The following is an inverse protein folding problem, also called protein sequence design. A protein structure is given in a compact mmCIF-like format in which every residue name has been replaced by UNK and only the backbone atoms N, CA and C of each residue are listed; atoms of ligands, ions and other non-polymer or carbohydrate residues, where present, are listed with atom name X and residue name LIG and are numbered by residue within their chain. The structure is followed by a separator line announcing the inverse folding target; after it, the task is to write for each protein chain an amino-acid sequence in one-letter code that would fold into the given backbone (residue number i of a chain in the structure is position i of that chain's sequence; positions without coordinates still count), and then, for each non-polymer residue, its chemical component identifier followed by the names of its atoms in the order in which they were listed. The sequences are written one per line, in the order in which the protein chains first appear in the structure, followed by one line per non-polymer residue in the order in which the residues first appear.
data_IF_679125490270
#
_entry.id   IF_679125490270
#
_cell.length_a   1.000
_cell.length_b   1.000
_cell.length_c   1.000
_cell.angle_alpha   90.00
_cell.angle_beta   90.00
_cell.angle_gamma   90.00
#
_symmetry.space_group_name_H-M   'P 1'
#
loop_
_entity.id
_entity.type
_entity.pdbx_description
1 polymer ?
#
# COMPACT_ATOMS: atom_id res chain seq x y z
N UNK A 1 -28.02 50.62 13.77
CA UNK A 1 -29.22 50.54 13.74
C UNK A 1 -30.33 50.16 12.36
N UNK A 2 -31.57 49.84 12.70
CA UNK A 2 -32.76 48.68 12.67
C UNK A 2 -32.30 47.17 11.39
N UNK A 3 -32.58 46.53 12.52
CA UNK A 3 -33.59 45.41 12.43
C UNK A 3 -34.35 45.20 11.31
N UNK A 4 -35.22 43.78 10.76
CA UNK A 4 -35.73 43.31 9.45
C UNK A 4 -37.43 43.15 10.29
N UNK A 5 -38.37 43.08 9.22
CA UNK A 5 -39.67 42.73 9.66
C UNK A 5 -40.11 42.92 8.35
N UNK A 6 -41.13 42.05 7.80
CA UNK A 6 -41.94 40.99 8.60
C UNK A 6 -42.99 40.53 7.51
N UNK A 7 -43.48 39.29 7.45
CA UNK A 7 -45.02 39.15 7.11
C UNK A 7 -44.98 37.39 7.32
N UNK A 8 -46.10 37.76 8.65
CA UNK A 8 -46.36 36.36 8.81
C UNK A 8 -47.98 36.20 8.48
N UNK A 9 -48.71 34.80 8.30
CA UNK A 9 -49.43 34.34 8.78
C UNK A 9 -49.59 33.27 9.37
N UNK A 10 -50.40 33.74 10.34
CA UNK A 10 -50.99 32.91 11.06
C UNK A 10 -52.15 31.50 11.21
N UNK A 11 -52.55 30.97 11.99
CA UNK A 11 -53.80 30.52 12.74
C UNK A 11 -53.50 28.52 13.14
N UNK A 12 -53.26 28.61 14.15
CA UNK A 12 -53.70 28.52 15.35
C UNK A 12 -55.03 27.37 15.26
N UNK A 13 -55.07 26.30 16.32
CA UNK A 13 -55.83 25.76 16.46
C UNK A 13 -55.46 24.35 17.52
N UNK A 14 -55.10 24.16 18.98
CA UNK A 14 -54.80 23.50 19.83
C UNK A 14 -56.11 22.63 20.10
N UNK A 15 -56.14 21.19 20.06
CA UNK A 15 -56.58 20.50 21.15
C UNK A 15 -56.16 19.43 21.61
N UNK A 16 -56.34 19.03 22.85
CA UNK A 16 -55.55 17.85 23.13
C UNK A 16 -56.63 16.23 23.25
N UNK A 17 -56.53 15.22 23.23
CA UNK A 17 -57.45 14.79 23.83
C UNK A 17 -56.45 13.17 24.15
N UNK A 18 -56.70 12.80 25.58
CA UNK A 18 -56.12 11.15 26.26
C UNK A 18 -56.31 10.14 25.09
N UNK A 19 -55.48 9.16 25.01
CA UNK A 19 -55.56 7.78 24.98
C UNK A 19 -54.46 7.29 25.29
N UNK A 20 -54.73 6.29 27.15
CA UNK A 20 -54.14 5.72 27.21
C UNK A 20 -54.39 4.30 26.09
N UNK A 21 -52.71 3.46 25.92
CA UNK A 21 -52.67 2.30 25.10
C UNK A 21 -51.76 1.46 25.51
N UNK A 22 -51.20 0.29 26.23
CA UNK A 22 -50.74 -0.31 27.07
C UNK A 22 -50.05 -1.04 25.90
N UNK A 23 -49.22 -1.44 25.22
CA UNK A 23 -48.60 -2.52 24.59
C UNK A 23 -47.60 -3.25 24.94
N UNK A 24 -47.46 -4.60 25.31
CA UNK A 24 -46.80 -5.02 26.37
C UNK A 24 -45.53 -5.64 26.06
N UNK A 25 -44.73 -6.00 26.54
CA UNK A 25 -43.76 -6.92 26.56
C UNK A 25 -44.22 -8.32 26.29
N UNK A 26 -44.32 -9.19 25.24
CA UNK A 26 -43.89 -10.59 25.17
C UNK A 26 -42.62 -10.94 25.44
N UNK A 27 -42.48 -11.51 26.66
CA UNK A 27 -41.58 -12.48 27.37
C UNK A 27 -42.51 -13.39 27.04
N UNK A 28 -42.26 -14.81 26.78
CA UNK A 28 -42.96 -15.44 27.25
C UNK A 28 -41.71 -17.31 27.17
N UNK A 29 -41.33 -16.99 28.15
CA UNK A 29 -41.08 -18.38 28.87
C UNK A 29 -42.71 -18.95 29.44
N UNK A 30 -42.95 -20.27 29.36
CA UNK A 30 -44.32 -20.56 29.72
C UNK A 30 -44.51 -21.78 29.38
N UNK A 31 -43.99 -22.78 30.53
CA UNK A 31 -44.22 -24.07 31.33
C UNK A 31 -45.86 -24.01 30.99
N UNK A 32 -46.64 -24.98 30.28
CA UNK A 32 -47.68 -25.03 30.09
C UNK A 32 -48.02 -26.61 31.14
N UNK A 33 -48.04 -26.36 32.18
CA UNK A 33 -49.10 -27.32 33.42
C UNK A 33 -50.33 -27.95 32.51
N UNK A 34 -50.55 -28.93 31.53
CA UNK A 34 -52.79 -29.19 31.77
C UNK A 34 -52.26 -30.43 32.42
N UNK A 35 -53.35 -30.69 33.44
CA UNK A 35 -53.83 -32.03 33.61
C UNK A 35 -55.12 -31.87 33.39
N UNK A 36 -55.22 -33.41 32.89
CA UNK A 36 -56.71 -33.68 32.68
C UNK A 36 -56.50 -35.23 32.68
N UNK A 37 -56.77 -35.82 33.56
CA UNK A 37 -56.31 -37.58 33.70
C UNK A 37 -56.48 -38.55 32.90
N UNK A 38 -55.48 -39.47 33.30
CA UNK A 38 -55.82 -41.37 32.53
C UNK A 38 -56.30 -41.09 31.02
N UNK A 39 -55.22 -42.36 30.53
CA UNK A 39 -55.37 -43.69 29.79
C UNK A 39 -54.18 -43.94 29.10
N UNK A 40 -53.71 -45.23 29.72
CA UNK A 40 -51.95 -45.41 29.49
C UNK A 40 -52.21 -45.54 27.81
N UNK A 41 -50.44 -45.30 27.53
CA UNK A 41 -49.93 -45.09 26.23
C UNK A 41 -48.65 -45.17 26.86
N UNK A 42 -47.97 -46.93 26.24
CA UNK A 42 -46.12 -46.42 26.21
C UNK A 42 -45.80 -46.12 25.38
N UNK A 43 -44.97 -45.07 24.85
CA UNK A 43 -44.43 -44.02 23.89
C UNK A 43 -43.20 -43.93 24.60
N UNK A 44 -42.31 -44.89 23.47
CA UNK A 44 -40.67 -45.25 23.48
C UNK A 44 -40.42 -43.32 23.69
N UNK A 45 -39.26 -43.17 24.47
CA UNK A 45 -38.52 -41.90 24.90
C UNK A 45 -37.39 -41.84 23.80
N UNK A 46 -37.68 -42.22 22.52
CA UNK A 46 -36.44 -41.65 21.41
C UNK A 46 -36.11 -40.51 21.64
N UNK A 47 -35.48 -40.24 22.21
CA UNK A 47 -34.60 -39.29 22.24
C UNK A 47 -34.22 -38.54 20.97
N UNK A 48 -34.34 -37.31 20.35
CA UNK A 48 -33.93 -36.85 19.19
C UNK A 48 -32.57 -36.48 19.06
N UNK A 49 -32.12 -37.72 17.65
CA UNK A 49 -31.13 -37.71 17.44
C UNK A 49 -30.03 -36.45 16.43
N UNK A 50 -29.85 -35.47 17.19
CA UNK A 50 -29.12 -33.86 16.44
C UNK A 50 -27.77 -34.77 15.72
N UNK A 51 -28.11 -33.67 14.60
CA UNK A 51 -26.23 -33.66 14.05
C UNK A 51 -25.37 -34.01 14.64
N UNK A 52 -24.09 -34.66 14.35
CA UNK A 52 -22.66 -34.45 14.66
C UNK A 52 -21.96 -33.54 14.18
N UNK A 53 -22.51 -32.87 13.00
CA UNK A 53 -21.35 -32.19 12.16
C UNK A 53 -21.55 -30.75 12.95
N UNK A 54 -20.12 -30.40 12.82
CA UNK A 54 -19.79 -29.22 13.85
C UNK A 54 -18.81 -27.86 13.14
N UNK A 55 -20.06 -27.17 12.92
CA UNK A 55 -19.23 -25.85 12.48
C UNK A 55 -18.33 -24.98 12.90
N UNK A 56 -17.24 -24.18 12.90
CA UNK A 56 -16.57 -23.72 13.09
C UNK A 56 -16.22 -22.12 12.49
N UNK A 57 -17.02 -20.89 12.93
CA UNK A 57 -16.30 -19.88 12.16
C UNK A 57 -15.18 -18.76 12.76
N UNK A 58 -14.53 -18.84 11.82
CA UNK A 58 -13.05 -18.50 12.57
C UNK A 58 -13.47 -17.35 13.30
N UNK A 59 -14.32 -16.19 12.44
CA UNK A 59 -14.85 -14.95 13.26
C UNK A 59 -15.76 -15.31 14.42
N UNK A 60 -15.36 -14.64 15.42
CA UNK A 60 -16.22 -15.07 16.72
C UNK A 60 -17.43 -14.06 16.57
N UNK A 61 -18.33 -14.29 17.13
CA UNK A 61 -19.86 -13.15 16.97
C UNK A 61 -19.70 -12.39 17.94
N UNK A 62 -20.16 -11.69 17.33
CA UNK A 62 -19.56 -9.97 18.45
C UNK A 62 -17.79 -9.29 18.30
N UNK A 63 -17.41 -10.20 17.80
CA UNK A 63 -16.15 -9.72 17.35
C UNK A 63 -16.04 -8.41 16.82
N UNK A 64 -14.99 -7.36 16.97
CA UNK A 64 -14.61 -5.80 16.57
C UNK A 64 -13.08 -5.77 16.16
N UNK A 65 -12.85 -7.26 16.03
CA UNK A 65 -11.31 -7.41 15.47
C UNK A 65 -11.07 -8.99 14.75
N UNK A 66 -11.92 -8.84 13.88
CA UNK A 66 -11.70 -10.44 12.95
C UNK A 66 -10.97 -9.74 11.75
N UNK A 67 -9.78 -10.67 11.54
CA UNK A 67 -9.11 -10.92 10.51
C UNK A 67 -9.82 -10.60 8.78
N UNK A 68 -9.17 -9.79 8.15
CA UNK A 68 -9.87 -9.51 6.81
C UNK A 68 -9.37 -10.33 5.38
N UNK A 69 -8.19 -11.44 6.65
CA UNK A 69 -7.90 -12.05 5.39
C UNK A 69 -7.73 -14.12 6.08
N UNK A 70 -7.87 -14.08 7.27
CA UNK A 70 -8.51 -15.50 7.88
C UNK A 70 -9.48 -15.96 8.07
N UNK A 71 -10.71 -14.94 7.77
CA UNK A 71 -12.10 -15.01 7.91
C UNK A 71 -12.20 -16.16 6.62
N UNK A 72 -13.20 -17.17 7.59
CA UNK A 72 -13.77 -18.41 7.19
C UNK A 72 -14.25 -19.44 8.20
N UNK A 73 -14.59 -20.61 7.32
CA UNK A 73 -15.93 -21.34 7.77
C UNK A 73 -14.95 -23.35 7.62
N UNK A 74 -15.00 -23.80 8.69
CA UNK A 74 -14.07 -25.19 8.90
C UNK A 74 -15.92 -26.70 9.11
N UNK A 75 -15.66 -27.14 8.66
CA UNK A 75 -17.00 -28.00 9.28
C UNK A 75 -16.19 -29.54 9.40
N UNK A 76 -16.80 -30.46 11.09
CA UNK A 76 -15.58 -31.52 11.02
C UNK A 76 -16.94 -32.44 11.68
N UNK A 77 -17.01 -33.84 11.49
CA UNK A 77 -18.06 -34.53 11.04
C UNK A 77 -19.09 -34.50 10.00
N UNK A 78 -18.94 -34.26 9.22
CA UNK A 78 -20.11 -33.47 8.19
C UNK A 78 -19.23 -32.92 7.18
N UNK A 79 -20.03 -31.98 6.01
CA UNK A 79 -20.00 -31.33 5.19
C UNK A 79 -20.76 -29.97 4.79
N UNK A 80 -19.98 -29.41 4.33
CA UNK A 80 -20.85 -27.92 4.39
C UNK A 80 -21.82 -27.71 3.15
N UNK A 81 -22.87 -27.16 3.42
CA UNK A 81 -23.78 -27.34 2.31
C UNK A 81 -24.13 -26.17 1.46
N UNK A 82 -24.38 -24.82 2.22
CA UNK A 82 -24.60 -23.66 2.26
C UNK A 82 -23.25 -22.70 3.18
N UNK A 83 -23.52 -21.67 2.28
CA UNK A 83 -22.58 -20.75 3.21
C UNK A 83 -22.48 -19.24 2.58
N UNK A 84 -23.12 -18.38 3.07
CA UNK A 84 -23.69 -17.20 2.95
C UNK A 84 -22.76 -15.78 3.83
N UNK A 85 -22.53 -15.50 3.33
CA UNK A 85 -21.55 -13.85 3.89
C UNK A 85 -22.33 -12.70 2.91
N UNK A 86 -22.52 -11.63 4.17
CA UNK A 86 -23.23 -10.51 3.64
C UNK A 86 -22.48 -9.24 4.24
N UNK A 87 -22.36 -8.12 3.64
CA UNK A 87 -22.00 -6.91 4.35
C UNK A 87 -23.18 -6.30 5.18
N UNK A 88 -23.12 -6.13 6.52
CA UNK A 88 -24.15 -5.61 6.93
C UNK A 88 -24.37 -4.52 6.79
N UNK A 89 -26.04 -4.00 7.30
CA UNK A 89 -26.53 -2.45 6.35
C UNK A 89 -26.89 -2.88 4.94
N UNK A 90 -25.94 -2.72 4.01
CA UNK A 90 -26.31 -2.89 2.33
C UNK A 90 -27.00 -4.47 2.43
N UNK A 91 -26.82 -5.69 3.21
CA UNK A 91 -27.06 -6.87 2.59
C UNK A 91 -26.01 -7.40 1.48
N UNK A 92 -24.66 -6.35 0.46
CA UNK A 92 -23.93 -6.98 -0.55
C UNK A 92 -23.57 -8.26 0.15
N UNK A 93 -23.41 -9.39 -1.07
CA UNK A 93 -23.01 -10.63 -0.87
C UNK A 93 -21.64 -10.43 -1.14
N UNK A 94 -20.90 -11.13 -0.11
CA UNK A 94 -19.44 -11.36 -0.34
C UNK A 94 -19.17 -12.58 -1.07
N UNK A 95 -18.33 -12.98 -2.03
CA UNK A 95 -18.32 -14.18 -2.86
C UNK A 95 -17.46 -14.68 -2.24
N UNK A 96 -17.65 -15.87 -1.89
CA UNK A 96 -16.87 -17.01 -1.39
C UNK A 96 -16.82 -18.14 -1.66
N UNK A 97 -15.97 -19.49 -1.84
CA UNK A 97 -16.17 -20.85 -2.35
C UNK A 97 -16.18 -21.33 -1.07
N UNK A 98 -17.09 -23.15 -0.79
CA UNK A 98 -17.08 -23.78 -0.47
C UNK A 98 -15.99 -24.88 -1.39
N UNK A 99 -14.68 -25.44 -0.76
CA UNK A 99 -13.81 -26.69 -1.38
C UNK A 99 -14.59 -27.69 -1.59
N UNK A 100 -13.83 -28.43 -2.60
CA UNK A 100 -14.60 -29.46 -3.21
C UNK A 100 -14.98 -30.23 -2.70
N UNK A 101 -14.23 -30.88 -1.35
CA UNK A 101 -14.44 -31.70 -0.04
C UNK A 101 -15.23 -31.21 1.05
N UNK A 102 -16.25 -29.83 0.97
CA UNK A 102 -16.92 -29.70 1.42
C UNK A 102 -16.61 -29.24 3.18
N UNK A 103 -14.83 -29.54 3.35
CA UNK A 103 -14.55 -29.44 4.62
C UNK A 103 -14.72 -27.78 5.32
N UNK A 104 -14.55 -26.83 4.38
CA UNK A 104 -14.35 -25.50 4.23
C UNK A 104 -15.01 -24.38 3.73
N UNK A 105 -14.70 -23.26 4.08
CA UNK A 105 -15.37 -22.46 2.89
C UNK A 105 -14.55 -21.11 3.47
N UNK A 106 -13.99 -20.25 2.29
CA UNK A 106 -13.24 -19.13 2.21
C UNK A 106 -13.64 -17.93 1.31
N UNK A 107 -14.28 -16.40 1.69
CA UNK A 107 -14.22 -15.36 0.91
C UNK A 107 -13.20 -15.68 -0.67
N UNK A 108 -13.34 -14.96 -1.67
CA UNK A 108 -12.93 -15.11 -2.92
C UNK A 108 -11.71 -14.04 -2.55
N UNK A 109 -11.84 -13.14 -1.92
CA UNK A 109 -11.07 -11.88 -2.10
C UNK A 109 -11.11 -11.64 -0.58
N UNK A 110 -10.11 -10.46 -0.44
CA UNK A 110 -9.74 -10.20 1.08
C UNK A 110 -10.76 -9.25 1.53
N UNK A 111 -11.14 -9.13 3.12
CA UNK A 111 -12.64 -8.32 3.51
C UNK A 111 -12.42 -6.99 3.61
N UNK A 112 -12.89 -5.52 2.93
CA UNK A 112 -12.50 -4.24 3.88
C UNK A 112 -12.05 -4.01 5.12
N UNK A 113 -11.78 -3.31 6.04
CA UNK A 113 -11.13 -3.31 7.11
C UNK A 113 -12.92 -2.04 7.35
N UNK A 114 -12.35 -2.26 8.87
CA UNK A 114 -13.58 -1.70 9.87
C UNK A 114 -15.12 -2.10 9.71
N UNK A 115 -15.28 -2.97 8.77
CA UNK A 115 -16.51 -3.47 8.19
C UNK A 115 -17.41 -4.00 8.85
N UNK A 116 -18.66 -4.22 8.87
CA UNK A 116 -19.34 -5.23 9.86
C UNK A 116 -19.82 -6.49 8.83
N UNK A 117 -19.78 -7.61 8.97
CA UNK A 117 -20.02 -8.55 8.16
C UNK A 117 -20.82 -9.22 8.91
N UNK A 118 -22.09 -10.33 7.90
CA UNK A 118 -22.69 -11.31 8.88
C UNK A 118 -22.28 -12.84 8.02
N UNK A 119 -22.18 -13.75 8.38
CA UNK A 119 -22.39 -14.87 7.73
C UNK A 119 -23.02 -15.98 8.46
N UNK A 120 -23.37 -16.88 7.57
CA UNK A 120 -24.69 -18.33 7.95
C UNK A 120 -23.97 -19.32 7.20
N UNK A 121 -23.45 -20.54 7.72
CA UNK A 121 -23.05 -21.59 7.84
C UNK A 121 -24.06 -22.86 7.56
N UNK A 122 -24.19 -23.24 6.96
CA UNK A 122 -24.86 -25.12 6.95
C UNK A 122 -24.64 -25.95 6.52
N UNK A 123 -24.37 -27.35 7.38
CA UNK A 123 -23.81 -28.53 7.25
C UNK A 123 -24.63 -29.26 7.47
N UNK A 124 -23.95 -30.93 6.79
CA UNK A 124 -25.22 -32.01 6.79
C UNK A 124 -23.96 -33.30 7.38
N UNK A 125 -24.35 -34.02 8.18
CA UNK A 125 -23.42 -35.14 8.76
C UNK A 125 -23.93 -36.31 8.03
N UNK A 126 -22.78 -37.39 8.28
CA UNK A 126 -23.15 -38.51 7.45
C UNK A 126 -24.47 -39.22 7.50
N UNK A 127 -25.25 -38.83 8.38
CA UNK A 127 -27.06 -39.27 8.47
C UNK A 127 -27.90 -38.23 7.34
N UNK A 128 -27.09 -37.41 7.17
CA UNK A 128 -28.12 -36.52 6.44
C UNK A 128 -28.59 -35.72 7.37
N UNK A 129 -28.59 -35.47 8.70
CA UNK A 129 -28.65 -34.36 9.83
C UNK A 129 -28.14 -32.95 9.89
N UNK A 130 -28.48 -31.81 9.35
CA UNK A 130 -28.05 -30.31 9.64
C UNK A 130 -27.73 -29.89 10.72
N UNK A 131 -26.87 -29.22 10.64
CA UNK A 131 -26.33 -28.56 11.85
C UNK A 131 -25.87 -26.47 10.90
N UNK A 132 -26.13 -26.28 11.78
CA UNK A 132 -26.02 -24.56 11.05
C UNK A 132 -25.04 -24.05 12.26
N UNK A 133 -24.62 -22.50 11.50
CA UNK A 133 -24.05 -21.89 12.82
C UNK A 133 -23.91 -20.30 12.24
N UNK A 134 -23.55 -19.55 12.89
CA UNK A 134 -23.56 -17.65 12.20
C UNK A 134 -22.87 -17.36 13.64
N UNK A 135 -22.18 -15.98 12.66
CA UNK A 135 -21.73 -15.23 13.57
C UNK A 135 -21.47 -13.52 12.49
N UNK A 136 -21.85 -12.70 13.43
CA UNK A 136 -21.88 -11.27 12.93
C UNK A 136 -20.95 -10.37 13.31
N UNK A 137 -19.53 -10.36 12.90
CA UNK A 137 -18.62 -9.41 13.30
C UNK A 137 -18.20 -8.24 12.25
N UNK A 138 -17.24 -7.73 12.85
CA UNK A 138 -16.53 -6.11 12.44
C UNK A 138 -15.29 -6.75 12.42
N UNK A 139 -14.55 -6.58 11.02
CA UNK A 139 -13.09 -6.51 10.89
C UNK A 139 -12.32 -5.39 11.33
N UNK A 140 -11.44 -5.73 11.70
CA UNK A 140 -9.96 -4.71 12.18
C UNK A 140 -10.31 -3.20 11.55
N UNK A 141 -10.30 -2.05 12.36
CA UNK A 141 -10.85 -1.17 12.32
C UNK A 141 -9.38 -0.38 11.28
N UNK A 142 -9.22 0.83 10.63
CA UNK A 142 -8.24 1.33 10.13
C UNK A 142 -7.60 1.96 11.46
N UNK A 143 -8.55 2.35 12.40
CA UNK A 143 -7.72 2.82 13.77
C UNK A 143 -6.85 1.79 14.28
N UNK A 144 -7.17 0.45 14.37
CA UNK A 144 -6.68 -0.51 14.79
C UNK A 144 -5.88 -1.05 13.82
N UNK A 145 -5.66 -1.20 12.91
CA UNK A 145 -4.80 -1.93 12.12
C UNK A 145 -3.46 -0.60 11.14
N UNK A 146 -2.46 -1.67 10.66
CA UNK A 146 -1.76 -0.79 9.51
C UNK A 146 -1.29 -1.59 8.35
N UNK A 147 -1.25 -1.13 7.60
CA UNK A 147 -0.49 -1.41 5.47
C UNK A 147 0.85 -1.02 5.72
N UNK A 148 1.64 -1.60 4.48
CA UNK A 148 2.81 -1.10 4.31
C UNK A 148 2.07 -0.61 2.57
N UNK A 149 2.45 0.23 1.98
CA UNK A 149 2.82 0.37 0.57
C UNK A 149 3.83 0.17 0.51
N UNK A 150 4.03 -0.39 -0.84
CA UNK A 150 5.97 -0.95 -1.40
C UNK A 150 6.27 -0.67 -3.10
N UNK A 151 6.80 -0.29 -2.81
CA UNK A 151 7.92 -0.42 -4.63
C UNK A 151 9.25 -1.58 -4.38
N UNK A 152 9.56 -2.01 -5.68
CA UNK A 152 8.40 -2.78 -6.85
C UNK A 152 7.45 -3.01 -6.59
N UNK A 153 6.91 -3.47 -7.55
CA UNK A 153 5.26 -3.91 -7.53
C UNK A 153 5.68 -5.00 -8.35
N UNK A 154 4.13 -6.34 -7.89
CA UNK A 154 4.62 -7.60 -8.37
C UNK A 154 4.37 -7.38 -10.18
N UNK A 155 5.22 -8.17 -10.98
CA UNK A 155 5.81 -8.28 -12.22
C UNK A 155 6.70 -7.06 -12.75
N UNK A 156 7.08 -6.31 -12.16
CA UNK A 156 7.88 -5.08 -12.38
C UNK A 156 9.20 -5.68 -12.85
N UNK A 157 9.77 -4.69 -13.87
CA UNK A 157 11.20 -4.58 -13.94
C UNK A 157 11.87 -3.82 -13.87
N UNK A 158 12.87 -3.55 -12.93
CA UNK A 158 13.55 -2.24 -12.45
C UNK A 158 14.59 -2.22 -12.68
N UNK A 159 15.52 -1.10 -12.34
CA UNK A 159 17.16 -0.52 -12.36
C UNK A 159 17.92 -1.14 -11.15
N UNK A 160 19.26 -1.27 -11.35
CA UNK A 160 20.01 -2.10 -10.51
C UNK A 160 20.07 -1.23 -9.13
N UNK A 161 19.36 -0.24 -9.52
CA UNK A 161 19.71 0.66 -8.15
C UNK A 161 18.42 0.52 -6.89
N UNK A 162 17.44 0.25 -8.02
CA UNK A 162 15.88 0.32 -7.01
C UNK A 162 16.14 -0.59 -5.69
N UNK A 163 16.10 0.04 -4.41
CA UNK A 163 15.33 -0.71 -2.79
C UNK A 163 14.19 -0.89 -3.06
N UNK A 164 14.10 -2.33 -2.55
CA UNK A 164 12.74 -2.55 -1.96
C UNK A 164 12.37 -1.69 -0.53
N UNK A 165 11.17 -0.43 -0.80
CA UNK A 165 10.89 0.13 0.06
C UNK A 165 9.72 0.33 0.79
N UNK A 166 9.40 0.04 1.59
CA UNK A 166 8.00 -0.18 2.66
C UNK A 166 8.31 1.35 2.92
N UNK A 167 6.42 1.59 2.43
CA UNK A 167 5.60 3.13 3.43
C UNK A 167 4.44 2.69 4.28
N UNK A 168 4.42 2.72 5.67
CA UNK A 168 3.23 1.94 6.35
C UNK A 168 2.60 3.48 6.78
N UNK A 169 1.14 3.04 6.31
CA UNK A 169 -0.03 4.58 6.85
C UNK A 169 0.08 4.30 8.17
N UNK A 170 1.20 3.97 9.13
CA UNK A 170 1.18 4.83 10.15
C UNK A 170 2.66 4.68 10.63
N UNK A 171 2.65 5.20 11.86
CA UNK A 171 3.96 5.07 13.12
C UNK A 171 4.02 3.64 13.82
N UNK A 172 4.84 3.41 13.12
CA UNK A 172 5.37 1.74 13.92
C UNK A 172 6.59 2.03 15.59
N UNK A 173 6.44 1.75 15.98
CA UNK A 173 6.45 1.70 17.59
C UNK A 173 7.40 0.34 17.81
N UNK A 174 7.12 -0.90 17.12
CA UNK A 174 7.34 -2.06 17.25
C UNK A 174 8.53 -2.51 16.14
N UNK A 175 9.69 -1.95 15.73
CA UNK A 175 10.01 -1.81 14.06
C UNK A 175 10.43 -3.34 14.18
N UNK A 176 11.39 -4.18 15.21
CA UNK A 176 11.60 -5.59 15.07
C UNK A 176 10.42 -6.71 14.81
N UNK A 177 9.63 -5.99 15.23
CA UNK A 177 8.49 -7.50 15.12
C UNK A 177 7.98 -6.97 13.93
N UNK A 178 7.73 -6.40 13.15
CA UNK A 178 7.31 -5.65 11.87
C UNK A 178 8.47 -6.52 10.79
N UNK A 179 9.54 -5.90 11.15
CA UNK A 179 10.55 -6.13 10.30
C UNK A 179 11.10 -7.87 9.80
N UNK A 180 10.59 -8.72 11.31
CA UNK A 180 11.08 -9.85 11.07
C UNK A 180 10.06 -10.82 9.98
N UNK A 181 9.12 -9.93 10.25
CA UNK A 181 7.69 -10.42 9.41
C UNK A 181 7.73 -10.03 7.63
N UNK A 182 8.91 -9.90 7.54
CA UNK A 182 9.22 -9.14 6.22
C UNK A 182 10.60 -9.78 5.55
N UNK A 183 10.34 -10.59 4.62
CA UNK A 183 11.43 -11.52 3.54
C UNK A 183 11.65 -10.84 2.72
N UNK A 184 13.14 -10.26 2.52
CA UNK A 184 13.74 -9.91 0.85
C UNK A 184 14.61 -10.55 0.53
N UNK A 185 14.28 -11.27 -0.67
CA UNK A 185 15.41 -12.39 -0.78
C UNK A 185 16.03 -12.11 -2.61
N UNK A 186 16.80 -12.25 -3.07
CA UNK A 186 17.68 -12.47 -4.61
C UNK A 186 17.80 -14.03 -4.92
N UNK A 187 17.81 -14.21 -6.11
CA UNK A 187 17.94 -15.05 -6.62
C UNK A 187 19.75 -15.11 -7.54
N UNK A 188 20.23 -14.09 -6.93
CA UNK A 188 21.47 -13.83 -7.06
C UNK A 188 22.25 -14.31 -6.06
N UNK A 189 21.59 -14.73 -4.69
CA UNK A 189 22.75 -14.77 -3.51
C UNK A 189 23.21 -13.66 -2.51
N UNK A 190 22.69 -12.22 -3.69
CA UNK A 190 22.97 -11.34 -2.50
C UNK A 190 22.49 -11.15 -1.18
N UNK A 191 23.13 -10.71 0.11
CA UNK A 191 22.71 -10.62 1.17
C UNK A 191 21.85 -9.23 1.27
N UNK A 192 20.52 -9.37 1.52
CA UNK A 192 19.41 -8.06 1.63
C UNK A 192 19.22 -8.06 2.90
N UNK A 193 19.38 -6.78 3.59
CA UNK A 193 19.20 -6.08 4.85
C UNK A 193 18.47 -4.90 4.70
N UNK A 194 17.46 -5.30 5.66
CA UNK A 194 16.61 -4.14 5.91
C UNK A 194 17.40 -2.36 7.11
N UNK A 195 16.42 -1.44 6.61
CA UNK A 195 16.92 -0.29 7.15
C UNK A 195 16.24 0.51 7.68
N UNK A 196 15.36 1.06 9.01
CA UNK A 196 14.43 1.78 8.80
C UNK A 196 14.63 3.20 8.67
N UNK A 197 13.94 4.26 8.02
CA UNK A 197 13.92 5.74 8.11
C UNK A 197 12.71 6.22 9.24
N UNK A 198 12.96 6.87 9.84
CA UNK A 198 12.34 7.14 11.03
C UNK A 198 11.43 6.10 11.14
N UNK A 199 9.93 6.19 11.78
CA UNK A 199 8.94 4.93 12.29
C UNK A 199 8.31 4.40 10.84
N UNK A 200 8.48 4.89 9.73
CA UNK A 200 6.77 4.34 8.87
C UNK A 200 7.60 4.16 8.01
N UNK A 201 9.34 4.28 7.71
CA UNK A 201 9.75 3.47 5.84
C UNK A 201 10.50 2.40 6.69
N UNK A 202 10.55 1.64 5.74
CA UNK A 202 11.47 0.52 5.78
C UNK A 202 12.00 0.22 4.14
N UNK A 203 13.22 0.25 4.22
CA UNK A 203 14.17 -0.06 2.80
C UNK A 203 14.91 -1.68 3.06
N UNK A 204 14.87 -1.96 2.16
CA UNK A 204 15.76 -2.81 1.96
C UNK A 204 16.89 -3.18 0.53
N UNK A 205 17.96 -3.37 0.68
CA UNK A 205 18.79 -3.51 0.12
C UNK A 205 19.89 -4.25 0.20
N UNK A 206 20.74 -4.57 -1.30
CA UNK A 206 22.04 -5.36 -0.98
C UNK A 206 23.03 -4.52 -0.57
N UNK A 207 24.43 -4.36 -0.29
CA UNK A 207 25.54 -3.91 -0.01
C UNK A 207 25.64 -3.28 -1.37
N UNK A 208 25.90 -3.67 -2.43
CA UNK A 208 26.35 -3.25 -3.56
C UNK A 208 25.45 -3.48 -4.55
N UNK A 209 24.89 -2.97 -6.08
CA UNK A 209 23.98 -2.86 -6.45
C UNK A 209 23.31 -3.62 -6.79
N UNK A 210 21.80 -3.99 -7.15
CA UNK A 210 21.71 -5.03 -7.80
C UNK A 210 22.35 -5.79 -8.62
N UNK A 211 22.44 -7.18 -8.60
CA UNK A 211 23.03 -8.01 -10.06
C UNK A 211 21.47 -7.82 -10.99
N UNK A 212 21.91 -7.64 -11.96
CA UNK A 212 21.37 -6.93 -13.34
C UNK A 212 20.84 -8.82 -13.50
N UNK A 213 19.76 -9.08 -13.67
CA UNK A 213 18.56 -10.17 -14.02
C UNK A 213 18.38 -10.64 -13.08
N UNK A 214 18.87 -10.60 -11.43
CA UNK A 214 18.40 -11.03 -10.56
C UNK A 214 16.76 -10.93 -10.65
N UNK A 215 16.06 -12.36 -9.69
CA UNK A 215 14.74 -12.47 -9.25
C UNK A 215 14.52 -12.09 -7.66
N UNK A 216 13.81 -10.49 -7.40
CA UNK A 216 13.46 -10.38 -6.21
C UNK A 216 12.43 -11.16 -5.62
N UNK A 217 12.37 -11.88 -4.38
CA UNK A 217 11.33 -11.87 -4.03
C UNK A 217 10.89 -11.32 -2.66
N UNK A 218 9.86 -10.76 -2.50
CA UNK A 218 9.71 -10.10 -1.06
C UNK A 218 8.02 -10.50 -0.42
N UNK A 219 8.05 -11.34 0.64
CA UNK A 219 6.94 -12.60 1.31
C UNK A 219 6.47 -11.08 2.51
N UNK A 220 5.72 -10.70 2.64
CA UNK A 220 5.45 -9.79 3.75
C UNK A 220 3.91 -10.76 4.36
N UNK A 221 4.25 -11.11 5.68
CA UNK A 221 3.79 -11.80 6.46
C UNK A 221 3.06 -11.20 7.83
N UNK A 222 2.45 -9.87 7.60
CA UNK A 222 2.43 -8.89 8.49
C UNK A 222 0.86 -9.33 9.46
N UNK A 223 0.21 -10.11 8.23
CA UNK A 223 -1.25 -10.22 9.08
C UNK A 223 -1.13 -10.78 10.52
N UNK A 224 -1.86 -9.91 11.70
CA UNK A 224 -1.99 -10.32 12.92
C UNK A 224 -0.53 -9.64 14.03
N UNK A 225 0.20 -9.18 13.04
CA UNK A 225 1.89 -8.56 13.82
C UNK A 225 1.51 -7.68 14.15
N UNK A 226 1.97 -7.07 15.33
CA UNK A 226 1.39 -6.22 16.10
C UNK A 226 2.81 -5.11 15.86
N UNK A 227 2.48 -3.86 15.12
CA UNK A 227 3.67 -2.72 14.85
C UNK A 227 3.53 -1.66 15.75
N UNK A 228 2.45 -1.16 16.51
CA UNK A 228 2.06 -0.45 17.77
C UNK A 228 1.38 -0.68 18.51
N UNK A 229 1.30 -0.21 19.74
CA UNK A 229 0.09 -0.72 20.83
C UNK A 229 -1.40 -0.97 20.47
N UNK A 230 -1.57 -1.99 20.40
CA UNK A 230 -3.45 -2.43 19.84
C UNK A 230 -3.21 -2.23 18.00
N UNK A 231 -2.17 -1.75 17.34
CA UNK A 231 -2.33 -1.72 15.84
C UNK A 231 -1.80 -2.74 15.52
N UNK A 232 -2.69 -4.13 14.54
CA UNK A 232 -2.08 -4.87 13.86
C UNK A 232 -2.26 -4.54 12.26
N UNK A 233 -0.89 -5.01 11.92
CA UNK A 233 -1.03 -5.51 10.51
C UNK A 233 -1.73 -6.22 10.05
N UNK A 234 -2.26 -6.27 8.41
CA UNK A 234 -3.49 -6.70 7.56
C UNK A 234 -2.54 -7.45 6.41
N UNK A 235 -1.68 -7.37 5.83
CA UNK A 235 -0.88 -7.63 4.71
C UNK A 235 -0.66 -9.18 4.94
N UNK A 236 -0.86 -10.04 4.08
CA UNK A 236 -0.25 -11.37 3.90
C UNK A 236 -0.03 -11.72 2.29
N UNK A 237 1.14 -11.66 1.64
CA UNK A 237 1.40 -11.53 0.00
C UNK A 237 3.01 -12.28 -0.15
N UNK A 238 3.73 -12.30 -1.23
CA UNK A 238 4.43 -12.46 -2.14
C UNK A 238 4.21 -12.44 -3.40
N UNK A 239 5.09 -11.20 -3.34
CA UNK A 239 5.77 -10.07 -4.65
C UNK A 239 6.49 -10.46 -4.98
N UNK A 240 6.98 -10.84 -6.77
CA UNK A 240 8.36 -10.97 -7.49
C UNK A 240 8.50 -9.67 -8.07
N UNK A 241 9.21 -9.39 -8.67
CA UNK A 241 9.96 -8.40 -9.53
C UNK A 241 11.48 -9.16 -10.07
N UNK A 242 11.31 -7.86 -11.21
CA UNK A 242 13.00 -8.74 -11.80
C UNK A 242 13.72 -7.34 -11.90
N UNK A 243 15.39 -7.71 -12.07
CA UNK A 243 16.14 -6.64 -11.87
C UNK A 243 16.51 -6.82 -13.18
N UNK A 244 16.43 -5.66 -13.95
CA UNK A 244 17.09 -5.45 -15.24
C UNK A 244 18.28 -5.12 -15.67
N UNK A 245 18.87 -4.65 -16.87
CA UNK A 245 19.95 -4.26 -17.43
C UNK A 245 20.59 -3.47 -16.16
N UNK A 246 21.77 -3.43 -15.91
CA UNK A 246 22.91 -2.47 -15.01
C UNK A 246 22.44 -0.92 -16.14
N UNK A 247 22.63 0.14 -15.61
CA UNK A 247 22.65 1.33 -16.44
C UNK A 247 22.83 2.16 -14.44
N UNK A 248 24.43 3.05 -15.04
CA UNK A 248 24.67 3.98 -13.99
C UNK A 248 25.05 5.20 -14.98
N UNK A 249 24.40 6.43 -14.48
CA UNK A 249 23.81 7.52 -15.54
C UNK A 249 25.08 8.80 -14.65
N UNK A 250 26.15 9.29 -15.17
CA UNK A 250 26.94 10.06 -14.11
C UNK A 250 27.41 11.49 -14.99
N UNK A 251 26.34 12.40 -13.98
CA UNK A 251 26.47 13.59 -14.01
C UNK A 251 28.09 14.49 -13.52
N UNK A 252 28.87 14.91 -14.50
CA UNK A 252 29.76 15.93 -14.14
C UNK A 252 29.37 17.28 -13.91
N UNK A 253 29.71 17.69 -13.09
CA UNK A 253 28.98 19.35 -12.88
C UNK A 253 29.72 20.45 -13.30
N UNK A 254 31.18 20.48 -13.22
CA UNK A 254 32.01 20.90 -13.91
C UNK A 254 31.98 20.73 -15.82
N UNK A 255 31.89 19.77 -16.12
CA UNK A 255 31.94 19.71 -17.82
C UNK A 255 30.35 19.69 -17.92
N UNK A 256 29.44 19.71 -17.11
CA UNK A 256 27.94 19.89 -17.78
C UNK A 256 27.61 18.68 -18.45
N UNK A 257 28.18 17.87 -17.91
CA UNK A 257 28.22 16.79 -18.96
C UNK A 257 27.92 15.34 -18.25
N UNK A 258 26.61 14.24 -18.61
CA UNK A 258 25.99 12.79 -18.07
C UNK A 258 26.53 12.02 -19.34
N UNK A 259 27.32 11.39 -18.66
CA UNK A 259 27.66 9.85 -19.46
C UNK A 259 27.17 8.55 -19.21
N UNK A 260 26.32 8.03 -19.67
CA UNK A 260 25.94 7.15 -19.59
C UNK A 260 26.15 5.68 -19.79
N UNK A 261 26.42 4.83 -19.22
CA UNK A 261 27.19 3.55 -18.68
C UNK A 261 26.20 2.62 -18.29
N UNK A 262 26.27 1.57 -20.01
CA UNK A 262 25.14 0.26 -19.22
C UNK A 262 26.23 -0.75 -19.77
N UNK A 263 25.45 -1.90 -18.82
CA UNK A 263 26.30 -2.80 -18.44
C UNK A 263 28.07 -3.06 -18.54
N UNK A 264 28.30 -2.05 -17.64
CA UNK A 264 29.86 -1.58 -18.14
C UNK A 264 30.64 -0.66 -18.70
N UNK A 265 29.75 -0.50 -20.36
CA UNK A 265 30.08 0.16 -21.47
C UNK A 265 29.27 1.64 -21.86
N UNK A 266 29.81 2.39 -21.84
CA UNK A 266 29.42 3.90 -22.32
C UNK A 266 28.30 3.60 -23.46
N UNK A 267 27.72 3.81 -23.32
CA UNK A 267 26.36 3.88 -24.25
C UNK A 267 25.99 5.44 -24.88
N UNK A 268 26.23 6.63 -24.14
CA UNK A 268 26.10 8.16 -24.87
C UNK A 268 27.07 8.61 -23.91
N UNK A 269 27.21 10.21 -24.20
CA UNK A 269 27.73 11.20 -23.43
C UNK A 269 26.76 12.15 -23.98
N UNK A 270 25.92 12.72 -22.88
CA UNK A 270 24.79 13.75 -23.20
C UNK A 270 25.00 15.14 -22.44
N UNK A 271 25.19 16.16 -23.29
CA UNK A 271 25.27 17.53 -22.76
C UNK A 271 23.65 17.99 -21.69
N UNK A 272 24.04 18.32 -20.54
CA UNK A 272 23.66 18.71 -19.67
C UNK A 272 23.16 20.34 -18.83
N UNK A 273 22.54 21.04 -18.20
CA UNK A 273 22.72 21.91 -17.43
C UNK A 273 22.07 21.69 -16.45
N UNK A 274 22.73 21.10 -14.69
CA UNK A 274 22.75 21.23 -13.81
C UNK A 274 22.33 22.32 -12.68
N UNK A 275 22.03 22.76 -11.53
CA UNK A 275 22.11 23.62 -11.12
C UNK A 275 22.90 24.82 -10.93
N UNK A 276 22.11 26.04 -10.69
CA UNK A 276 23.09 27.51 -11.05
C UNK A 276 23.61 27.02 -9.62
N UNK A 277 25.07 28.07 -9.67
CA UNK A 277 25.49 28.77 -8.59
C UNK A 277 24.86 28.88 -7.31
N UNK A 278 23.46 29.72 -7.51
CA UNK A 278 22.73 30.06 -6.52
C UNK A 278 21.82 28.58 -6.09
N UNK A 279 21.39 27.59 -6.86
CA UNK A 279 20.91 26.13 -6.65
C UNK A 279 21.51 25.23 -7.19
N UNK A 280 22.12 24.81 -6.82
CA UNK A 280 23.15 23.73 -6.83
C UNK A 280 22.47 22.40 -6.78
N UNK A 281 22.99 21.37 -7.56
CA UNK A 281 22.53 20.20 -7.56
C UNK A 281 23.23 19.57 -6.42
N UNK A 282 22.39 18.52 -5.93
CA UNK A 282 23.40 17.59 -4.77
C UNK A 282 24.25 16.78 -5.06
N UNK A 283 25.30 17.26 -5.14
CA UNK A 283 26.21 15.30 -4.58
C UNK A 283 25.80 13.92 -4.86
N UNK A 284 26.09 12.95 -5.33
CA UNK A 284 25.51 11.38 -4.72
C UNK A 284 25.02 10.38 -5.66
N UNK A 285 24.87 9.88 -5.48
CA UNK A 285 23.83 8.68 -6.68
C UNK A 285 22.52 8.42 -5.72
N UNK A 286 21.63 8.90 -6.93
CA UNK A 286 20.25 9.34 -6.81
C UNK A 286 19.45 8.24 -7.75
N UNK A 287 18.81 7.48 -7.44
CA UNK A 287 17.82 6.45 -7.73
C UNK A 287 16.37 6.81 -8.76
N UNK A 288 16.39 6.66 -10.25
CA UNK A 288 14.79 7.21 -10.51
C UNK A 288 13.69 6.73 -9.77
N UNK A 289 12.99 7.35 -8.76
CA UNK A 289 11.68 6.51 -8.19
C UNK A 289 10.49 6.72 -9.26
N UNK A 290 10.48 7.11 -10.20
CA UNK A 290 9.49 7.87 -10.90
C UNK A 290 9.61 8.21 -12.27
N UNK A 291 8.94 8.09 -13.34
CA UNK A 291 8.89 8.56 -14.54
C UNK A 291 7.50 9.17 -15.21
N UNK A 292 7.70 10.32 -15.32
CA UNK A 292 6.92 11.00 -16.29
C UNK A 292 6.93 11.47 -17.91
N UNK A 293 6.27 11.64 -18.66
CA UNK A 293 6.33 11.64 -20.01
C UNK A 293 6.26 13.19 -20.06
N UNK A 294 5.20 13.59 -19.24
CA UNK A 294 5.26 15.23 -18.94
C UNK A 294 4.52 15.13 -17.20
N UNK A 295 4.84 16.30 -16.88
CA UNK A 295 4.12 16.70 -15.42
C UNK A 295 4.67 18.13 -15.10
N UNK A 296 3.98 18.75 -14.00
CA UNK A 296 4.16 20.11 -13.70
C UNK A 296 5.23 19.89 -12.44
N UNK A 297 6.09 21.12 -12.67
CA UNK A 297 6.86 21.16 -11.32
C UNK A 297 6.58 22.73 -11.25
N UNK A 298 6.36 22.58 -9.97
CA UNK A 298 6.12 24.00 -9.32
C UNK A 298 7.08 24.04 -7.90
N UNK A 299 7.79 25.61 -7.99
CA UNK A 299 9.02 25.80 -6.95
C UNK A 299 8.23 25.85 -5.48
N UNK A 300 6.82 26.17 -5.31
CA UNK A 300 6.10 26.40 -4.22
C UNK A 300 6.02 24.59 -3.28
N UNK A 301 6.11 23.57 -4.33
CA UNK A 301 5.84 22.68 -3.84
C UNK A 301 7.22 21.70 -2.61
N UNK A 302 7.94 22.42 -3.48
CA UNK A 302 10.00 22.16 -2.87
C UNK A 302 10.68 23.30 -2.06
N UNK A 303 9.80 24.61 -1.80
CA UNK A 303 10.99 25.25 -1.12
C UNK A 303 11.34 26.48 -1.42
N UNK A 304 11.13 26.94 -2.67
CA UNK A 304 11.60 27.29 -4.05
C UNK A 304 10.44 29.03 -3.80
N UNK A 305 9.21 28.77 -3.67
CA UNK A 305 8.10 29.76 -3.75
C UNK A 305 7.69 29.34 -5.24
N UNK A 306 7.36 30.94 -5.60
CA UNK A 306 7.00 30.84 -6.75
C UNK A 306 8.03 31.18 -7.72
N UNK A 307 9.37 30.99 -7.58
CA UNK A 307 10.63 31.15 -8.81
C UNK A 307 10.54 30.27 -10.03
N UNK A 308 9.43 29.26 -9.64
CA UNK A 308 8.76 28.95 -11.12
C UNK A 308 7.84 27.74 -10.81
N UNK A 309 7.11 27.55 -12.05
CA UNK A 309 6.07 27.29 -12.10
C UNK A 309 5.74 26.89 -13.61
N UNK A 310 5.91 25.88 -13.78
CA UNK A 310 6.10 25.46 -15.46
C UNK A 310 4.96 24.00 -15.45
N UNK A 311 3.88 23.72 -16.34
CA UNK A 311 2.75 23.03 -16.05
C UNK A 311 3.16 21.85 -17.14
N UNK A 312 4.01 21.61 -17.58
CA UNK A 312 4.34 20.94 -19.04
C UNK A 312 5.45 20.63 -19.14
N UNK A 313 6.57 20.34 -17.54
CA UNK A 313 7.83 19.58 -17.92
C UNK A 313 7.84 18.10 -18.42
N UNK A 314 8.41 18.08 -19.93
CA UNK A 314 8.86 16.69 -20.57
C UNK A 314 9.96 16.01 -19.93
N UNK A 315 9.72 14.47 -20.29
CA UNK A 315 10.32 13.76 -20.06
C UNK A 315 11.55 13.39 -18.34
N UNK A 316 10.64 13.66 -17.98
CA UNK A 316 11.14 13.62 -16.67
C UNK A 316 10.94 12.60 -15.29
N UNK A 317 12.18 12.76 -14.81
CA UNK A 317 12.48 11.41 -13.98
C UNK A 317 13.03 11.97 -12.75
N UNK A 318 12.02 11.56 -11.83
CA UNK A 318 12.25 11.72 -10.10
C UNK A 318 13.22 11.45 -9.99
N UNK A 319 14.28 12.27 -8.67
CA UNK A 319 15.29 11.52 -8.18
C UNK A 319 15.65 11.93 -6.59
N UNK A 320 14.65 12.53 -6.49
CA UNK A 320 14.93 13.27 -4.57
C UNK A 320 13.55 13.49 -4.31
N UNK A 321 13.24 13.09 -3.05
CA UNK A 321 11.38 13.76 -2.80
C UNK A 321 11.80 15.26 -2.38
N UNK A 322 12.66 16.13 -2.21
CA UNK A 322 13.02 17.09 -2.36
C UNK A 322 12.61 18.11 -3.54
N UNK A 323 12.53 17.20 -4.61
CA UNK A 323 12.11 17.87 -6.03
C UNK A 323 13.29 17.62 -6.86
N UNK A 324 14.29 17.09 -6.87
CA UNK A 324 15.43 17.21 -7.97
C UNK A 324 15.30 16.37 -8.89
N UNK A 325 15.30 16.27 -10.55
CA UNK A 325 14.95 15.79 -11.00
C UNK A 325 15.94 15.62 -12.34
N UNK A 326 16.02 14.69 -13.06
CA UNK A 326 16.53 14.83 -14.47
C UNK A 326 15.23 15.33 -15.79
N UNK A 327 15.57 16.10 -16.42
CA UNK A 327 13.80 16.26 -17.38
C UNK A 327 14.75 17.12 -18.50
N UNK A 328 13.54 16.78 -19.60
CA UNK A 328 13.90 17.96 -20.47
C UNK A 328 13.31 19.45 -20.30
N UNK A 329 14.04 20.11 -20.84
CA UNK A 329 13.85 21.85 -20.92
C UNK A 329 13.52 21.77 -22.54
N UNK A 330 12.42 22.89 -22.57
CA UNK A 330 11.96 23.46 -23.97
C UNK A 330 12.33 24.82 -23.43
N UNK A 331 12.24 25.47 -23.14
CA UNK A 331 12.39 26.57 -22.28
C UNK A 331 13.68 27.29 -22.41
N UNK A 332 14.99 26.95 -22.49
CA UNK A 332 16.00 27.34 -22.73
C UNK A 332 15.86 28.24 -23.97
N UNK A 333 17.30 29.57 -23.62
CA UNK A 333 17.50 30.05 -24.88
C UNK A 333 18.39 29.43 -26.10
N UNK A 334 17.28 29.56 -27.20
CA UNK A 334 17.84 28.84 -28.50
C UNK A 334 19.41 29.42 -29.03
N UNK A 335 19.19 30.55 -28.53
CA UNK A 335 20.12 31.33 -29.14
C UNK A 335 21.57 31.44 -28.23
N UNK A 336 21.48 30.83 -27.18
CA UNK A 336 22.43 30.66 -26.03
C UNK A 336 22.64 29.64 -25.08
N UNK A 337 22.27 28.22 -26.07
CA UNK A 337 21.77 26.91 -25.31
C UNK A 337 22.85 26.37 -24.41
N UNK A 338 22.16 26.52 -22.88
CA UNK A 338 23.06 26.03 -21.72
C UNK A 338 23.95 24.77 -21.64
N UNK A 339 23.44 23.76 -22.50
CA UNK A 339 23.90 22.05 -21.90
C UNK A 339 25.30 22.28 -22.85
N UNK A 340 25.83 21.75 -21.86
CA UNK A 340 27.43 21.05 -21.96
C UNK A 340 28.14 22.47 -21.85
N UNK A 341 27.28 23.43 -20.98
CA UNK A 341 28.18 24.58 -20.65
C UNK A 341 28.44 25.28 -19.38
N UNK A 342 26.74 25.31 -18.55
CA UNK A 342 26.79 25.98 -17.86
C UNK A 342 25.62 25.39 -16.89
N UNK A 343 25.30 25.56 -15.64
CA UNK A 343 24.11 24.97 -15.09
C UNK A 343 23.20 26.24 -14.82
N UNK A 344 21.98 25.95 -14.82
CA UNK A 344 21.31 27.24 -14.80
C UNK A 344 19.25 26.60 -13.98
N UNK A 345 19.87 25.73 -13.83
CA UNK A 345 18.21 25.17 -12.92
C UNK A 345 18.44 25.55 -11.24
N UNK A 346 17.25 25.12 -11.11
CA UNK A 346 17.18 25.30 -8.95
C UNK A 346 17.46 23.71 -8.65
N UNK A 347 18.47 23.34 -9.44
CA UNK A 347 18.96 22.24 -8.59
C UNK A 347 18.71 20.71 -9.79
N UNK A 348 17.97 21.23 -10.67
CA UNK A 348 17.49 20.11 -11.52
C UNK A 348 18.98 19.96 -12.37
N UNK A 349 18.66 18.43 -13.15
CA UNK A 349 19.54 18.13 -14.44
C UNK A 349 18.62 18.20 -15.90
N UNK A 350 18.57 19.06 -16.38
CA UNK A 350 18.27 19.78 -17.69
C UNK A 350 18.87 18.76 -19.06
N UNK A 351 18.06 18.89 -19.90
CA UNK A 351 18.64 18.51 -21.10
C UNK A 351 17.47 18.92 -22.62
N UNK A 352 18.16 19.06 -23.44
CA UNK A 352 17.51 19.97 -24.11
C UNK A 352 16.17 19.15 -24.98
N UNK A 353 15.32 19.63 -24.92
CA UNK A 353 13.72 19.14 -24.97
C UNK A 353 13.11 20.14 -26.48
N UNK A 354 12.07 19.28 -26.18
CA UNK A 354 10.61 20.54 -27.00
C UNK A 354 9.63 20.37 -25.83
N UNK A 355 8.43 21.16 -26.39
CA UNK A 355 7.48 21.75 -25.40
C UNK A 355 6.94 20.27 -25.70
N UNK A 356 5.71 20.08 -25.13
CA UNK A 356 4.30 18.75 -24.85
C UNK A 356 5.16 17.54 -25.32
N UNK A 357 6.67 17.29 -24.96
CA UNK A 357 7.34 15.85 -24.80
C UNK A 357 7.03 15.25 -26.34
N UNK A 358 7.42 15.91 -26.97
CA UNK A 358 7.10 15.31 -28.56
C UNK A 358 8.51 15.33 -29.46
N UNK A 359 8.51 14.46 -30.64
CA UNK A 359 9.78 14.45 -31.27
C UNK A 359 10.89 13.31 -30.89
N UNK A 360 12.59 13.99 -31.85
CA UNK A 360 13.52 12.54 -31.61
C UNK A 360 14.55 14.04 -30.55
N UNK A 361 13.95 13.78 -29.27
CA UNK A 361 15.22 14.81 -28.41
C UNK A 361 16.29 14.27 -27.64
N UNK A 362 17.38 14.83 -27.21
CA UNK A 362 18.07 14.18 -26.52
C UNK A 362 17.67 13.83 -24.74
N UNK A 363 16.45 14.94 -24.12
CA UNK A 363 16.26 14.41 -23.16
C UNK A 363 14.98 12.95 -23.67
N UNK A 364 14.52 13.24 -24.27
CA UNK A 364 13.36 12.19 -24.66
C UNK A 364 14.46 10.59 -25.11
N UNK A 365 15.65 10.72 -25.42
CA UNK A 365 16.51 9.23 -25.86
C UNK A 365 17.23 8.97 -24.63
N UNK A 366 17.42 9.89 -23.39
CA UNK A 366 17.60 9.29 -22.24
C UNK A 366 16.24 9.17 -21.50
N UNK A 367 14.83 9.52 -21.21
CA UNK A 367 14.00 8.84 -20.82
C UNK A 367 13.40 7.76 -21.20
N UNK A 368 13.64 7.42 -22.53
CA UNK A 368 13.13 5.92 -23.25
C UNK A 368 14.30 5.40 -22.78
N UNK A 369 15.53 5.46 -22.45
CA UNK A 369 16.91 4.57 -22.41
C UNK A 369 16.71 4.39 -20.78
N UNK A 370 16.22 4.94 -19.82
CA UNK A 370 16.19 4.38 -18.59
C UNK A 370 15.10 4.20 -18.05
N UNK A 371 15.55 3.16 -17.03
CA UNK A 371 14.41 2.39 -15.96
C UNK A 371 14.01 3.29 -14.65
N UNK A 372 12.92 2.86 -14.32
CA UNK A 372 12.88 2.87 -12.92
C UNK A 372 13.55 2.06 -11.82
N UNK A 373 14.56 2.74 -11.02
CA UNK A 373 15.65 1.97 -11.15
C UNK A 373 16.79 2.24 -11.00
N UNK A 374 16.92 2.99 -12.05
CA UNK A 374 18.37 3.06 -12.25
C UNK A 374 19.37 4.21 -11.74
N UNK A 375 20.15 4.11 -11.84
CA UNK A 375 21.18 5.46 -10.92
C UNK A 375 21.50 6.41 -11.92
N UNK A 376 21.31 7.36 -11.30
CA UNK A 376 22.07 9.02 -12.02
C UNK A 376 22.96 9.14 -10.85
N UNK A 377 24.06 9.12 -11.28
CA UNK A 377 25.29 9.76 -9.74
C UNK A 377 25.92 11.30 -10.06
N UNK A 378 25.56 12.16 -9.28
CA UNK A 378 26.30 13.43 -9.70
C UNK A 378 27.39 13.94 -8.82
N UNK A 379 28.59 14.11 -9.37
CA UNK A 379 29.71 14.27 -8.79
C UNK A 379 30.36 15.78 -9.33
N UNK A 380 31.13 16.07 -8.67
CA UNK A 380 31.62 18.21 -8.62
C UNK A 380 30.28 18.90 -8.78
N UNK A 381 29.52 18.54 -7.53
CA UNK A 381 28.69 20.21 -7.22
C UNK A 381 29.19 20.59 -6.26
N UNK A 382 29.40 22.02 -6.33
CA UNK A 382 29.57 23.01 -5.13
C UNK A 382 28.73 22.38 -3.59
N UNK A 383 27.65 21.73 -3.83
CA UNK A 383 26.54 21.09 -3.16
C UNK A 383 26.98 20.13 -2.29
N UNK A 384 26.45 19.43 -1.37
CA UNK A 384 26.36 18.50 -0.11
C UNK A 384 26.08 16.96 -1.03
N UNK A 385 26.39 16.30 -0.57
CA UNK A 385 25.64 14.64 -0.95
C UNK A 385 24.29 14.52 -0.70
N UNK A 386 23.55 14.21 -1.52
CA UNK A 386 22.32 14.21 -1.08
C UNK A 386 21.75 13.01 0.03
N UNK A 387 21.01 13.46 0.90
CA UNK A 387 20.93 12.52 2.16
C UNK A 387 20.02 11.25 1.85
N UNK A 388 20.52 10.07 2.65
CA UNK A 388 20.12 8.83 2.64
C UNK A 388 18.83 8.43 2.27
N UNK A 389 17.69 9.39 3.07
CA UNK A 389 16.54 9.36 3.09
C UNK A 389 15.79 10.18 2.22
N UNK A 390 15.97 10.71 1.33
CA UNK A 390 15.66 12.10 0.67
C UNK A 390 15.38 11.74 -0.81
N UNK A 391 14.23 10.49 -0.40
CA UNK A 391 14.08 9.93 -2.34
C UNK A 391 14.46 8.27 -2.07
N UNK A 392 14.48 7.90 -2.87
CA UNK A 392 15.13 6.12 -2.58
C UNK A 392 16.67 6.13 -2.67
N UNK A 393 17.19 7.35 -1.54
CA UNK A 393 18.69 7.46 -2.03
C UNK A 393 20.04 6.56 -0.79
N UNK A 394 18.88 5.44 -0.51
CA UNK A 394 20.46 5.04 0.75
C UNK A 394 21.60 4.53 0.53
N UNK A 395 21.88 4.05 -0.86
CA UNK A 395 23.79 3.88 -1.57
C UNK A 395 24.20 5.42 -1.02
N UNK A 396 24.07 6.52 -0.45
CA UNK A 396 24.55 7.20 -0.11
C UNK A 396 25.38 6.95 1.38
N UNK A 397 24.90 5.84 2.01
CA UNK A 397 25.01 5.54 3.28
C UNK A 397 25.41 4.64 3.45
N UNK A 398 27.18 4.58 4.44
CA UNK A 398 27.56 3.49 4.25
C UNK A 398 26.88 2.01 4.48
N UNK A 399 27.75 0.79 4.53
CA UNK A 399 26.85 -0.57 4.63
C UNK A 399 27.13 -0.92 6.21
N UNK A 400 28.14 -0.06 6.56
CA UNK A 400 27.91 0.12 8.28
C UNK A 400 27.01 0.49 8.90
N UNK A 401 26.88 1.72 8.55
CA UNK A 401 25.65 2.47 9.11
C UNK A 401 24.38 1.44 8.45
N UNK A 402 24.12 1.12 7.15
CA UNK A 402 22.97 0.81 7.18
C UNK A 402 22.38 -0.69 7.77
N UNK A 403 23.49 -1.71 8.15
CA UNK A 403 23.32 -2.62 8.81
C UNK A 403 23.05 -1.98 10.32
N UNK A 404 23.91 -1.22 10.93
CA UNK A 404 23.41 -0.66 12.42
C UNK A 404 22.19 -0.50 12.53
N UNK A 405 21.51 0.04 11.81
CA UNK A 405 19.74 1.09 12.06
C UNK A 405 19.05 -0.36 12.28
N UNK A 406 19.41 -1.76 12.09
CA UNK A 406 18.60 -3.00 12.53
C UNK A 406 18.71 -3.44 13.98
N UNK A 407 19.09 -2.68 15.09
CA UNK A 407 19.48 -2.93 16.34
C UNK A 407 18.59 -2.31 17.55
N UNK A 408 18.20 -0.93 16.77
CA UNK A 408 17.25 -0.53 17.88
C UNK A 408 15.81 -1.31 18.20
#
# INVERSE_FOLDING_TARGET
MNTPNSAARRALGACAALMVGALALTACGGNASADTEGKGGKNGSGSAKTSTAKIAISAKDGSTSASINATGVKVSDGKLTDVKMTVSGSGAAVPGAITADGGSWQPKAQLERGTKYQISATAKDASGRTAAANSIFTTVSSSNSFIGTYTPDNGSTVGVGMPVSFTFDKAISKPKAVQSHISVTSSSGQQVVGHWFGTQRLDFRPEQYWKAGSKVTMKIDLDGVEGANGVFGVQKKTVTFTIGRSQVSTVDVNTQTMTVVRDGKTLKSVPISAGSPEHTTYNGQMVISEKFAQTRMNGSTVGYGGEYDIPDVPHAMRLTSSGTFVHGNYWYNRGNPPFGRQGTSHGCVGMADVQGAQGDTTAKWFFDNSLVGDVVTVKNSPDKTVAPDNGLNGWNMSWSAWTAGNTA
#
